data_IF_316886297343
#
_entry.id   IF_316886297343
#
_cell.length_a   1.000
_cell.length_b   1.000
_cell.length_c   1.000
_cell.angle_alpha   90.00
_cell.angle_beta   90.00
_cell.angle_gamma   90.00
#
_symmetry.space_group_name_H-M   'P 1'
#
loop_
_entity.id
_entity.type
_entity.pdbx_description
1 polymer ?
#
# COMPACT_ATOMS: atom_id res chain seq x y z
N UNK A 1 -10.47 -12.63 12.23
CA UNK A 1 -9.00 -13.38 11.54
C UNK A 1 -8.85 -13.34 10.26
N UNK A 2 -7.77 -12.24 9.89
CA UNK A 2 -7.41 -12.18 8.63
C UNK A 2 -7.14 -13.20 7.59
N UNK A 3 -8.19 -13.77 6.83
CA UNK A 3 -8.30 -14.83 5.79
C UNK A 3 -6.95 -15.09 5.61
N UNK A 4 -5.77 -16.00 5.53
CA UNK A 4 -4.21 -15.86 4.73
C UNK A 4 -4.25 -16.40 3.29
N UNK A 5 -5.77 -16.75 3.04
CA UNK A 5 -6.12 -17.10 1.41
C UNK A 5 -5.73 -15.85 0.71
N UNK A 6 -6.34 -14.84 1.15
CA UNK A 6 -6.91 -13.53 0.48
C UNK A 6 -5.20 -12.77 -0.09
N UNK A 7 -4.28 -12.53 1.13
CA UNK A 7 -2.90 -11.83 0.78
C UNK A 7 -2.07 -12.84 -0.20
N UNK A 8 -2.19 -14.09 -0.06
CA UNK A 8 -1.86 -15.10 -0.62
C UNK A 8 -2.51 -15.13 -2.09
N UNK A 9 -3.48 -14.87 -2.90
CA UNK A 9 -4.29 -14.26 -3.88
C UNK A 9 -4.00 -13.00 -4.56
N UNK A 10 -3.53 -12.18 -3.77
CA UNK A 10 -3.38 -10.87 -3.82
C UNK A 10 -1.78 -10.87 -4.18
N UNK A 11 -1.03 -11.75 -3.38
CA UNK A 11 0.72 -11.30 -3.93
C UNK A 11 0.84 -12.55 -5.66
N UNK A 12 -0.39 -13.86 -5.34
CA UNK A 12 0.11 -14.41 -7.03
C UNK A 12 -0.48 -13.39 -7.58
N UNK A 13 -1.54 -12.80 -7.36
CA UNK A 13 -2.05 -11.64 -8.58
C UNK A 13 -0.48 -10.37 -8.86
N UNK A 14 -0.27 -10.14 -7.85
CA UNK A 14 1.12 -9.47 -8.21
C UNK A 14 2.11 -10.05 -8.79
N UNK A 15 2.29 -11.20 -8.80
CA UNK A 15 3.43 -12.24 -9.28
C UNK A 15 3.19 -12.38 -11.02
N UNK A 16 2.01 -11.92 -11.30
CA UNK A 16 1.53 -12.30 -12.67
C UNK A 16 1.70 -10.71 -13.23
N UNK A 17 1.73 -9.65 -12.43
CA UNK A 17 1.80 -8.26 -13.11
C UNK A 17 3.35 -8.29 -14.08
N UNK A 18 3.01 -7.29 -15.07
CA UNK A 18 4.45 -7.02 -15.79
C UNK A 18 5.03 -5.86 -14.72
N UNK A 19 6.34 -6.29 -15.30
CA UNK A 19 7.50 -5.40 -14.43
C UNK A 19 7.57 -3.91 -15.48
N UNK A 20 6.95 -3.88 -16.00
CA UNK A 20 6.65 -2.33 -17.00
C UNK A 20 5.28 -1.87 -16.03
N UNK A 21 4.55 -2.23 -15.22
CA UNK A 21 3.58 -1.70 -14.85
C UNK A 21 3.88 -0.04 -14.44
N UNK A 22 3.01 0.62 -14.79
CA UNK A 22 3.16 2.52 -14.17
C UNK A 22 2.12 2.62 -13.20
N UNK A 23 0.81 1.95 -13.53
CA UNK A 23 -0.15 2.53 -12.73
C UNK A 23 -0.86 0.79 -11.95
N UNK A 24 -1.19 1.07 -10.49
CA UNK A 24 -1.90 -0.13 -9.67
C UNK A 24 -3.11 0.23 -8.90
N UNK A 25 -4.48 -0.18 -9.21
CA UNK A 25 -5.61 0.19 -7.92
C UNK A 25 -5.73 -1.05 -7.28
N UNK A 26 -5.42 -0.82 -5.76
CA UNK A 26 -6.34 -1.91 -5.18
C UNK A 26 -7.53 -1.03 -4.73
N UNK A 27 -8.04 -0.51 -4.91
CA UNK A 27 -9.23 0.52 -4.35
C UNK A 27 -10.08 0.01 -3.81
N UNK A 28 -10.68 0.11 -3.01
CA UNK A 28 -11.63 -1.12 -2.18
C UNK A 28 -11.50 -2.47 -2.47
N UNK A 29 -10.48 -2.75 -1.62
CA UNK A 29 -10.27 -4.40 -1.81
C UNK A 29 -10.95 -5.27 -1.26
N UNK A 30 -12.03 -5.09 -0.95
CA UNK A 30 -13.37 -5.62 -0.49
C UNK A 30 -13.66 -6.22 0.92
N UNK A 31 -12.50 -5.48 2.10
CA UNK A 31 -12.05 -5.87 3.17
C UNK A 31 -10.98 -6.44 3.37
N UNK A 32 -10.29 -6.70 2.24
CA UNK A 32 -9.24 -7.99 2.77
C UNK A 32 -7.72 -6.93 2.90
N UNK A 33 -7.21 -7.15 4.01
CA UNK A 33 -6.58 -6.90 4.83
C UNK A 33 -4.72 -6.81 3.63
N UNK A 34 -4.83 -5.40 3.36
CA UNK A 34 -2.83 -5.66 2.83
C UNK A 34 -1.77 -5.44 3.43
N UNK A 35 -1.64 -6.35 3.66
CA UNK A 35 -0.14 -6.63 4.71
C UNK A 35 1.20 -6.32 4.01
N UNK A 36 2.15 -5.82 4.84
CA UNK A 36 3.22 -5.20 4.53
C UNK A 36 4.19 -5.96 3.35
N UNK A 37 3.65 -7.39 3.41
CA UNK A 37 4.80 -8.43 2.45
C UNK A 37 4.06 -8.47 1.03
N UNK A 38 2.67 -7.71 0.87
CA UNK A 38 2.07 -7.68 -0.19
C UNK A 38 2.94 -6.35 -0.97
N UNK A 39 2.77 -5.46 -0.31
CA UNK A 39 3.05 -4.46 -0.88
C UNK A 39 4.92 -4.72 -1.29
N UNK A 40 6.01 -5.04 -0.27
CA UNK A 40 7.14 -6.16 -0.62
C UNK A 40 7.17 -6.78 -1.69
N UNK A 41 6.37 -7.57 -2.08
CA UNK A 41 6.06 -8.55 -3.19
C UNK A 41 5.69 -7.51 -4.60
N UNK A 42 4.56 -6.47 -4.22
CA UNK A 42 4.13 -5.38 -5.83
C UNK A 42 5.99 -4.15 -6.06
N UNK A 43 6.95 -4.08 -4.90
CA UNK A 43 7.63 -3.05 -5.24
C UNK A 43 8.88 -3.77 -5.94
N UNK A 44 9.26 -5.15 -5.83
CA UNK A 44 9.71 -6.22 -6.12
C UNK A 44 9.86 -6.60 -7.15
N UNK A 45 8.39 -6.38 -7.78
CA UNK A 45 8.15 -6.68 -9.38
C UNK A 45 7.54 -5.77 -10.39
N UNK A 46 7.59 -4.75 -9.68
CA UNK A 46 7.09 -3.24 -10.21
C UNK A 46 7.99 -2.40 -9.91
N UNK A 47 9.49 -2.48 -10.02
CA UNK A 47 10.16 -1.21 -9.35
C UNK A 47 9.84 -0.18 -10.79
N UNK A 48 9.40 0.13 -11.59
CA UNK A 48 8.82 1.37 -12.13
C UNK A 48 7.63 1.71 -12.03
N UNK A 49 6.95 1.54 -11.14
CA UNK A 49 5.40 1.71 -10.55
C UNK A 49 5.54 3.25 -10.42
N UNK A 50 4.41 3.96 -10.65
CA UNK A 50 4.54 5.41 -10.87
C UNK A 50 3.47 6.06 -9.44
N UNK A 51 2.56 4.95 -9.97
CA UNK A 51 1.32 5.13 -9.35
C UNK A 51 0.24 4.02 -8.28
N UNK A 52 0.42 4.10 -7.21
CA UNK A 52 -0.38 3.02 -6.21
C UNK A 52 -1.84 4.01 -5.42
N UNK A 53 -2.79 3.36 -5.90
CA UNK A 53 -4.05 3.51 -5.07
C UNK A 53 -4.14 2.30 -4.43
N UNK A 54 -4.27 2.65 -2.57
CA UNK A 54 -4.81 1.56 -1.62
C UNK A 54 -5.84 2.45 -1.19
N UNK A 55 -6.82 3.22 -1.88
CA UNK A 55 -7.69 3.80 -1.08
C UNK A 55 -9.23 2.95 -0.68
N UNK A 56 -9.57 2.91 0.37
CA UNK A 56 -10.64 1.96 0.89
C UNK A 56 -10.15 1.14 1.27
N UNK A 57 -8.75 0.42 1.44
CA UNK A 57 -8.61 -0.74 1.72
C UNK A 57 -7.98 -0.72 3.11
N UNK A 58 -7.73 -1.83 3.66
CA UNK A 58 -7.20 -2.08 5.05
C UNK A 58 -5.97 -2.76 5.15
N UNK A 59 -5.10 -1.76 5.15
CA UNK A 59 -3.86 -2.52 5.68
C UNK A 59 -3.50 -3.24 7.25
N UNK A 60 -2.80 -3.93 7.50
CA UNK A 60 -2.53 -4.96 8.29
C UNK A 60 -1.80 -4.02 9.55
N UNK A 61 -0.68 -3.90 9.07
CA UNK A 61 0.83 -3.28 9.53
C UNK A 61 0.62 -1.51 9.65
N UNK A 62 1.50 -1.00 10.36
CA UNK A 62 1.33 0.48 10.92
C UNK A 62 1.77 0.76 9.18
N UNK A 63 1.37 2.12 8.55
CA UNK A 63 1.20 2.52 7.42
C UNK A 63 2.64 3.36 7.36
N UNK A 64 3.26 3.98 8.60
CA UNK A 64 4.50 4.36 8.63
C UNK A 64 5.41 3.10 8.29
N UNK A 65 5.74 1.76 8.17
CA UNK A 65 6.88 0.79 8.08
C UNK A 65 6.26 1.01 6.39
N UNK A 66 5.16 0.35 6.13
CA UNK A 66 4.51 -0.10 4.99
C UNK A 66 5.06 1.31 3.96
N UNK A 67 5.12 2.96 3.92
CA UNK A 67 5.40 3.40 3.69
C UNK A 67 7.00 3.54 3.02
N UNK A 68 8.12 3.32 4.23
CA UNK A 68 8.96 3.35 3.70
C UNK A 68 9.73 2.42 2.97
N UNK A 69 8.86 1.11 3.06
CA UNK A 69 9.13 0.27 2.28
C UNK A 69 8.96 0.67 1.02
N UNK A 70 8.02 0.97 0.41
CA UNK A 70 7.29 1.70 -0.67
C UNK A 70 8.01 2.29 -1.27
N UNK A 71 8.60 3.74 -0.68
CA UNK A 71 9.84 4.57 -0.69
C UNK A 71 10.94 4.02 -0.97
N UNK A 72 11.59 3.14 -0.41
CA UNK A 72 13.06 2.84 -0.91
C UNK A 72 12.98 1.98 -1.72
N UNK A 73 11.53 1.39 -2.41
CA UNK A 73 11.78 0.15 -3.16
C UNK A 73 11.01 0.69 -4.78
N UNK A 74 10.57 2.03 -4.61
CA UNK A 74 9.58 2.78 -5.89
C UNK A 74 10.35 3.80 -5.93
N UNK A 75 11.22 4.12 -6.22
CA UNK A 75 12.17 5.39 -6.61
C UNK A 75 11.26 6.30 -7.41
N UNK A 76 10.76 5.50 -8.55
CA UNK A 76 9.61 6.28 -9.32
C UNK A 76 7.86 6.57 -8.92
N UNK A 77 8.17 6.32 -7.42
CA UNK A 77 6.32 6.23 -7.26
C UNK A 77 6.16 7.58 -6.96
N UNK A 78 5.16 8.37 -7.72
CA UNK A 78 4.88 9.76 -7.86
C UNK A 78 3.64 10.16 -7.13
N UNK A 79 2.77 9.00 -7.14
CA UNK A 79 1.30 8.81 -6.56
C UNK A 79 0.83 7.79 -5.44
N UNK A 80 0.78 8.06 -4.62
CA UNK A 80 -0.11 7.24 -3.31
C UNK A 80 -1.39 7.67 -3.00
N UNK A 81 -2.33 6.94 -3.30
CA UNK A 81 -3.43 7.12 -2.57
C UNK A 81 -3.65 6.09 -1.18
N UNK A 82 -3.79 6.44 -0.48
CA UNK A 82 -4.56 5.72 1.17
C UNK A 82 -5.20 6.62 1.95
N UNK A 83 -6.17 7.30 1.39
CA UNK A 83 -7.20 7.85 1.59
C UNK A 83 -8.51 6.85 2.23
N UNK A 84 -9.15 6.76 3.47
CA UNK A 84 -9.83 6.15 3.92
C UNK A 84 -8.97 4.66 4.38
N UNK A 85 -8.23 4.44 3.91
CA UNK A 85 -7.31 3.21 3.87
C UNK A 85 -6.87 2.62 5.29
N UNK A 86 -7.78 2.63 6.09
CA UNK A 86 -7.30 2.05 8.04
C UNK A 86 -8.55 2.11 8.58
N UNK A 87 -9.92 2.74 8.30
CA UNK A 87 -11.02 2.74 8.93
C UNK A 87 -11.28 1.41 8.96
N UNK A 88 -10.91 0.75 10.48
CA UNK A 88 -11.59 -0.43 11.11
C UNK A 88 -10.40 -1.74 10.75
N UNK A 89 -8.82 -1.24 11.67
CA UNK A 89 -8.16 -2.19 11.71
C UNK A 89 -7.57 -1.82 12.75
N UNK A 90 -6.65 -2.45 13.89
CA UNK A 90 -6.26 -2.29 14.75
C UNK A 90 -4.00 -2.33 14.54
N UNK A 91 -4.46 -1.27 13.04
CA UNK A 91 -2.94 -1.58 12.76
C UNK A 91 -2.43 0.31 12.23
N UNK A 92 -1.68 0.59 13.57
CA UNK A 92 -0.80 1.48 13.58
C UNK A 92 -1.28 3.08 12.86
N UNK A 93 -2.62 3.15 12.57
CA UNK A 93 -2.78 4.40 12.83
C UNK A 93 -3.49 4.94 14.14
N UNK A 94 -2.60 5.19 15.16
CA UNK A 94 -3.13 4.97 16.47
C UNK A 94 -4.13 6.26 16.82
N UNK A 95 -3.69 7.22 15.74
CA UNK A 95 -5.07 7.99 15.70
C UNK A 95 -4.90 9.26 14.19
N UNK A 96 -6.21 9.81 14.66
CA UNK A 96 -6.35 10.63 13.26
C UNK A 96 -4.66 11.35 12.47
N UNK A 97 -3.86 12.31 13.96
CA UNK A 97 -2.85 12.64 13.79
C UNK A 97 -1.80 11.92 13.11
N UNK A 98 -1.36 10.87 13.48
CA UNK A 98 -0.58 10.05 12.84
C UNK A 98 -1.15 9.80 10.74
N UNK A 99 -2.39 9.73 10.67
CA UNK A 99 -3.02 9.77 9.69
C UNK A 99 -2.59 10.93 8.85
N UNK A 100 -2.79 12.61 9.41
CA UNK A 100 -2.36 13.22 8.55
C UNK A 100 -0.87 13.77 8.84
N UNK A 101 0.05 13.44 9.79
CA UNK A 101 1.37 13.11 9.23
C UNK A 101 1.76 12.17 7.78
N UNK A 102 1.33 11.12 8.10
CA UNK A 102 1.31 10.52 6.88
C UNK A 102 1.25 11.25 5.57
N UNK A 103 0.06 11.55 5.10
CA UNK A 103 -0.74 12.54 4.21
C UNK A 103 0.43 13.39 4.22
N UNK A 104 1.09 14.40 5.06
CA UNK A 104 2.04 15.19 4.93
C UNK A 104 3.54 14.98 4.66
N UNK A 105 3.73 13.64 4.76
CA UNK A 105 5.36 12.92 4.62
C UNK A 105 4.88 12.84 2.93
N UNK A 106 3.45 11.51 2.13
CA UNK A 106 3.64 11.20 1.12
C UNK A 106 3.31 12.85 0.07
N UNK A 107 3.12 13.79 0.63
CA UNK A 107 2.76 15.02 -0.19
C UNK A 107 4.43 15.41 -0.38
N UNK A 108 5.42 15.36 0.62
CA UNK A 108 6.38 15.47 0.66
C UNK A 108 7.16 14.77 -0.23
N UNK A 109 7.02 13.78 -0.34
CA UNK A 109 7.40 12.69 -1.20
C UNK A 109 7.25 12.76 -3.18
N UNK A 110 6.38 13.89 -3.11
CA UNK A 110 5.73 14.24 -4.49
C UNK A 110 6.32 15.65 -5.15
N UNK A 111 6.88 16.43 -4.05
CA UNK A 111 7.57 17.31 -4.29
C UNK A 111 9.25 17.65 -4.73
#
# INVERSE_FOLDING_TARGET
>A
TSLPGVNATIAHTISVLPPTLRSLSFRDAGGSWIKRSVLEVLADRCPGLEALDLGFSKVSDPWAACLDTLVARLPNLLALDISYAGYGANAGIETAADFDALLVRIRRLRE
#
